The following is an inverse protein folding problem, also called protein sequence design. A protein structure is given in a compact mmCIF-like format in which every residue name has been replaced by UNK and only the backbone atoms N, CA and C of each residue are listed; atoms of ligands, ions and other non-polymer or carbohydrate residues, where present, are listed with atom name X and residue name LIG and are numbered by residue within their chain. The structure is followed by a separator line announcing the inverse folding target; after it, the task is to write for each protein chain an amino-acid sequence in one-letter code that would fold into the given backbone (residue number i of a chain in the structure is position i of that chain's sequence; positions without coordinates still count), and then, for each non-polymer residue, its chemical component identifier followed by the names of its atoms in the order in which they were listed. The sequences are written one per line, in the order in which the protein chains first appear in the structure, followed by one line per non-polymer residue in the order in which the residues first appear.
data_IF_645507761428
#
_entry.id   IF_645507761428
#
_cell.length_a   1.000
_cell.length_b   1.000
_cell.length_c   1.000
_cell.angle_alpha   90.00
_cell.angle_beta   90.00
_cell.angle_gamma   90.00
#
_symmetry.space_group_name_H-M   'P 1'
#
loop_
_entity.id
_entity.type
_entity.pdbx_description
1 polymer ?
#
# COMPACT_ATOMS: atom_id res chain seq x y z
N UNK A 1 7.27 -17.82 -9.31
CA UNK A 1 6.83 -19.34 -9.27
C UNK A 1 5.95 -19.44 -8.22
N UNK A 2 4.66 -19.77 -8.80
CA UNK A 2 3.46 -20.42 -7.81
C UNK A 2 3.85 -21.23 -6.41
N UNK A 3 3.98 -19.87 -5.28
CA UNK A 3 4.03 -20.91 -4.05
C UNK A 3 2.25 -21.47 -3.40
N UNK A 4 1.63 -22.76 -4.26
CA UNK A 4 1.09 -23.55 -3.78
C UNK A 4 1.13 -23.94 -2.44
N UNK A 5 -0.04 -23.60 -1.49
CA UNK A 5 -0.36 -24.00 -0.43
C UNK A 5 0.11 -25.20 -0.13
N UNK A 6 0.99 -25.99 0.06
CA UNK A 6 1.60 -27.03 0.52
C UNK A 6 1.08 -27.36 1.98
N UNK A 7 -0.45 -27.44 2.07
CA UNK A 7 -0.42 -28.31 2.96
C UNK A 7 -0.28 -30.26 3.06
N UNK A 8 0.56 -31.13 3.79
CA UNK A 8 0.60 -32.26 3.66
C UNK A 8 -0.68 -32.50 3.53
N UNK A 9 -0.83 -32.84 2.26
CA UNK A 9 -2.73 -34.27 2.24
C UNK A 9 -2.35 -35.25 3.39
N UNK A 10 -3.26 -34.83 4.19
CA UNK A 10 -3.41 -36.37 5.40
C UNK A 10 -3.85 -37.44 4.49
N UNK A 11 -3.08 -38.42 4.84
CA UNK A 11 -3.47 -39.80 4.29
C UNK A 11 -5.03 -39.70 4.54
N UNK A 12 -5.81 -40.49 3.82
CA UNK A 12 -7.19 -40.92 3.37
C UNK A 12 -7.64 -41.95 4.57
N UNK A 13 -6.69 -42.41 5.21
CA UNK A 13 -7.19 -43.34 6.25
C UNK A 13 -6.30 -42.52 7.67
N UNK A 14 -6.21 -41.41 7.71
CA UNK A 14 -5.69 -40.42 8.52
C UNK A 14 -7.20 -39.96 9.26
N UNK A 15 -8.14 -40.51 10.22
CA UNK A 15 -9.06 -39.76 10.85
C UNK A 15 -8.66 -38.77 11.87
N UNK A 16 -7.50 -38.32 11.87
CA UNK A 16 -7.03 -37.72 13.56
C UNK A 16 -7.15 -36.22 12.58
N UNK A 17 -8.62 -35.17 13.69
CA UNK A 17 -8.73 -33.98 13.25
C UNK A 17 -7.13 -33.10 12.72
N UNK A 18 -6.74 -33.08 11.45
CA UNK A 18 -6.08 -31.90 10.96
C UNK A 18 -6.39 -30.72 11.49
N UNK A 19 -5.90 -29.83 12.34
CA UNK A 19 -5.62 -28.32 13.16
C UNK A 19 -4.78 -27.55 12.35
N UNK A 20 -5.87 -26.86 11.62
CA UNK A 20 -5.02 -25.37 11.10
C UNK A 20 -5.38 -24.23 11.74
N UNK A 21 -4.44 -23.73 12.37
CA UNK A 21 -3.90 -22.36 12.92
C UNK A 21 -3.99 -21.33 11.95
N UNK A 22 -4.78 -20.35 11.71
CA UNK A 22 -4.96 -18.89 11.11
C UNK A 22 -4.58 -17.89 12.04
N UNK A 23 -3.71 -17.21 11.17
CA UNK A 23 -3.82 -15.39 11.78
C UNK A 23 -4.74 -14.55 10.69
N UNK A 24 -5.92 -13.93 11.33
CA UNK A 24 -6.62 -13.56 10.88
C UNK A 24 -6.85 -12.29 11.29
N UNK A 25 -6.37 -11.07 10.32
CA UNK A 25 -6.47 -9.98 10.44
C UNK A 25 -7.55 -9.22 10.85
N UNK A 26 -8.66 -9.96 9.80
CA UNK A 26 -10.33 -9.52 9.50
C UNK A 26 -10.50 -10.45 8.58
N UNK A 27 -11.85 -11.20 8.90
CA UNK A 27 -12.50 -12.23 8.09
C UNK A 27 -12.74 -12.16 6.50
N UNK A 28 -12.56 -12.76 5.93
CA UNK A 28 -13.05 -12.73 4.56
C UNK A 28 -14.49 -12.98 4.43
N UNK A 29 -15.47 -12.14 4.12
CA UNK A 29 -16.91 -12.41 3.92
C UNK A 29 -16.96 -11.94 2.18
N UNK A 30 -16.39 -10.96 1.64
CA UNK A 30 -16.89 -10.99 0.51
C UNK A 30 -15.83 -11.04 -0.62
N UNK A 31 -15.96 -11.18 -1.71
CA UNK A 31 -14.47 -11.00 -3.15
C UNK A 31 -15.04 -9.36 -3.23
N UNK A 32 -13.69 -9.52 -4.01
CA UNK A 32 -13.91 -8.33 -5.26
C UNK A 32 -14.63 -8.71 -6.56
N UNK A 33 -15.82 -7.53 -6.73
CA UNK A 33 -16.31 -7.65 -7.53
C UNK A 33 -16.40 -6.15 -8.52
N UNK A 34 -16.58 -6.41 -10.15
CA UNK A 34 -16.91 -5.04 -10.51
C UNK A 34 -17.11 -4.00 -9.53
N UNK A 35 -18.64 -4.23 -8.57
CA UNK A 35 -19.18 -3.37 -7.58
C UNK A 35 -18.19 -2.62 -6.70
N UNK A 36 -17.73 -3.82 -6.28
CA UNK A 36 -16.66 -3.25 -5.13
C UNK A 36 -15.73 -2.72 -5.52
N UNK A 37 -14.87 -2.80 -6.65
CA UNK A 37 -14.43 -1.99 -7.29
C UNK A 37 -14.93 -0.70 -7.41
N UNK A 38 -15.66 -0.34 -7.84
CA UNK A 38 -16.18 0.87 -8.02
C UNK A 38 -16.55 1.17 -6.67
N UNK A 39 -17.16 0.81 -5.70
CA UNK A 39 -17.62 1.65 -4.50
C UNK A 39 -15.96 1.94 -3.44
N UNK A 40 -15.10 0.68 -3.78
CA UNK A 40 -14.06 1.36 -3.22
C UNK A 40 -13.35 2.67 -4.09
N UNK A 41 -13.35 2.61 -5.61
CA UNK A 41 -12.80 4.12 -5.79
C UNK A 41 -13.75 5.71 -5.61
N UNK A 42 -14.88 4.84 -5.71
CA UNK A 42 -16.23 6.46 -5.04
C UNK A 42 -15.60 6.74 -4.01
N UNK A 43 -15.22 5.75 -2.93
CA UNK A 43 -14.69 5.80 -1.34
C UNK A 43 -13.47 6.47 -1.22
N UNK A 44 -12.30 6.57 -1.81
CA UNK A 44 -11.00 6.94 -2.33
C UNK A 44 -11.08 8.56 -1.95
N UNK A 45 -11.78 9.21 -2.24
CA UNK A 45 -11.55 10.65 -1.44
C UNK A 45 -11.77 11.17 -0.04
N UNK A 46 -12.96 10.71 0.31
CA UNK A 46 -13.37 10.64 1.73
C UNK A 46 -12.50 9.51 2.52
N UNK A 47 -11.97 8.67 1.80
CA UNK A 47 -11.41 7.54 3.10
C UNK A 47 -9.57 8.58 3.04
N UNK A 48 -9.29 8.06 2.00
CA UNK A 48 -7.80 9.22 1.96
C UNK A 48 -7.75 10.94 2.81
N UNK A 49 -8.84 11.71 2.91
CA UNK A 49 -8.86 12.59 3.92
C UNK A 49 -8.89 12.34 5.05
N UNK A 50 -9.96 11.34 5.70
CA UNK A 50 -10.18 10.47 7.30
C UNK A 50 -8.80 9.84 7.53
N UNK A 51 -8.36 9.30 6.45
CA UNK A 51 -6.93 8.68 7.28
C UNK A 51 -5.92 9.66 7.28
N UNK A 52 -5.88 10.79 6.43
CA UNK A 52 -4.84 11.45 6.63
C UNK A 52 -4.97 12.50 7.56
N UNK A 53 -6.42 12.93 8.42
CA UNK A 53 -6.92 13.11 10.14
C UNK A 53 -6.58 12.50 10.49
N UNK A 54 -6.59 11.51 10.70
CA UNK A 54 -5.98 10.00 11.67
C UNK A 54 -5.24 10.85 13.02
N UNK A 55 -5.44 10.54 13.57
CA UNK A 55 -4.65 10.68 15.25
C UNK A 55 -4.58 9.33 16.28
N UNK A 56 -3.46 9.23 16.32
CA UNK A 56 -3.17 7.70 17.41
C UNK A 56 -2.65 8.25 18.68
N UNK A 57 -3.22 6.96 19.45
CA UNK A 57 -2.70 6.79 21.06
C UNK A 57 -1.26 6.00 21.18
N UNK A 58 -0.21 6.99 21.20
CA UNK A 58 1.11 5.75 21.63
C UNK A 58 0.33 4.96 22.71
N UNK A 59 1.11 3.53 22.94
CA UNK A 59 1.03 2.41 24.45
C UNK A 59 1.19 3.59 25.63
N UNK A 60 1.59 4.83 25.78
CA UNK A 60 1.74 5.80 26.74
C UNK A 60 1.15 6.72 26.58
N UNK A 61 0.07 7.03 25.56
CA UNK A 61 -1.01 7.99 26.06
C UNK A 61 -0.80 9.14 25.12
N UNK A 62 0.48 9.14 24.32
CA UNK A 62 0.60 10.33 23.19
C UNK A 62 -0.16 10.32 22.03
N UNK A 63 -0.71 11.48 22.08
CA UNK A 63 -1.34 11.62 20.69
C UNK A 63 -0.30 12.22 19.29
N UNK A 64 -0.38 11.43 18.67
CA UNK A 64 0.38 11.70 16.79
C UNK A 64 -0.31 11.52 15.53
N UNK A 65 0.31 12.51 14.95
CA UNK A 65 -0.52 12.51 13.83
C UNK A 65 -0.44 11.52 13.08
N UNK A 66 -0.89 11.23 11.84
CA UNK A 66 -0.54 9.84 11.29
C UNK A 66 0.26 10.02 10.20
N UNK A 67 1.22 9.14 10.28
CA UNK A 67 2.47 9.15 9.32
C UNK A 67 2.55 8.27 7.95
N UNK A 68 2.86 8.25 7.32
CA UNK A 68 3.24 7.63 6.03
C UNK A 68 4.77 7.55 5.43
N UNK A 69 5.12 6.48 5.20
CA UNK A 69 5.98 6.57 4.04
C UNK A 69 5.00 6.67 2.58
N UNK A 70 5.55 7.05 1.64
CA UNK A 70 5.17 6.93 -0.18
C UNK A 70 3.77 6.02 -0.16
N UNK A 71 4.35 4.70 0.03
CA UNK A 71 3.52 3.75 -0.08
C UNK A 71 2.57 3.64 0.90
N UNK A 72 3.36 3.62 1.77
CA UNK A 72 2.47 2.92 3.44
C UNK A 72 1.02 4.10 3.08
N UNK A 73 0.43 4.78 2.66
CA UNK A 73 -0.51 6.03 2.63
C UNK A 73 -1.29 5.23 1.48
N UNK A 74 -1.14 4.72 0.74
CA UNK A 74 -1.67 4.17 -0.76
C UNK A 74 -2.06 2.31 -0.36
N UNK A 75 -1.21 2.01 0.69
CA UNK A 75 -1.51 0.54 1.24
C UNK A 75 -2.55 0.92 2.55
N UNK A 76 -2.39 1.75 2.89
CA UNK A 76 -3.47 1.89 4.23
C UNK A 76 -4.72 2.19 3.38
N UNK A 77 -5.07 2.94 2.80
CA UNK A 77 -6.59 3.23 2.00
C UNK A 77 -6.73 2.02 1.48
N UNK A 78 -6.02 1.26 0.53
CA UNK A 78 -6.71 -0.27 0.04
C UNK A 78 -6.75 -0.67 1.67
N UNK A 79 -6.25 -0.94 2.51
CA UNK A 79 -6.24 -2.18 3.49
C UNK A 79 -7.45 -1.85 4.43
N UNK A 80 -7.68 -0.51 4.84
CA UNK A 80 -8.71 0.20 5.40
C UNK A 80 -10.17 -0.50 4.96
N UNK A 81 -10.28 -0.12 3.72
CA UNK A 81 -11.30 -0.51 2.78
C UNK A 81 -11.81 -1.71 2.58
N UNK A 82 -10.78 -2.18 2.24
CA UNK A 82 -10.79 -4.01 2.06
C UNK A 82 -11.48 -4.99 3.71
N UNK A 83 -10.65 -4.47 4.57
CA UNK A 83 -11.06 -4.50 6.18
C UNK A 83 -12.21 -4.57 6.49
N UNK A 84 -12.79 -3.08 6.44
CA UNK A 84 -14.23 -2.54 6.48
C UNK A 84 -15.16 -3.19 5.58
N UNK A 85 -15.12 -3.48 4.46
CA UNK A 85 -15.81 -4.53 3.72
C UNK A 85 -15.60 -5.77 4.06
N UNK A 86 -15.31 -6.30 4.30
CA UNK A 86 -14.46 -8.24 4.26
C UNK A 86 -14.09 -8.65 3.29
N UNK A 87 -13.35 -7.79 2.54
CA UNK A 87 -12.35 -7.94 1.62
C UNK A 87 -11.70 -8.77 1.36
N UNK A 88 -10.91 -10.11 0.85
CA UNK A 88 -9.72 -10.53 0.89
C UNK A 88 -8.60 -9.40 0.45
N UNK A 89 -7.35 -9.29 0.63
CA UNK A 89 -6.08 -8.49 0.14
C UNK A 89 -4.96 -9.70 0.17
N UNK A 90 -4.15 -9.42 -0.86
CA UNK A 90 -3.19 -10.12 -1.44
C UNK A 90 -2.22 -9.53 -1.51
N UNK A 91 -0.82 -9.17 -1.01
CA UNK A 91 0.27 -8.48 -1.50
C UNK A 91 1.33 -9.02 -1.65
N UNK A 92 2.27 -9.05 -2.78
CA UNK A 92 3.35 -9.79 -2.64
C UNK A 92 4.86 -8.86 -2.66
N UNK A 93 5.93 -8.94 -1.84
CA UNK A 93 6.85 -8.29 -2.14
C UNK A 93 8.12 -9.04 -2.73
N UNK A 94 9.37 -8.71 -2.79
CA UNK A 94 10.10 -9.83 -2.92
C UNK A 94 10.84 -10.95 -1.76
N UNK A 95 10.21 -10.85 -1.25
CA UNK A 95 10.43 -11.82 0.21
C UNK A 95 9.18 -12.94 0.57
N UNK A 96 8.03 -12.06 0.40
CA UNK A 96 6.85 -13.32 1.06
C UNK A 96 5.34 -12.96 0.04
N UNK A 97 4.61 -13.24 0.20
CA UNK A 97 3.18 -13.00 0.24
C UNK A 97 2.39 -12.60 1.34
N UNK A 98 1.49 -11.27 1.42
CA UNK A 98 0.80 -11.03 2.91
C UNK A 98 -0.79 -11.16 2.46
N UNK A 99 -1.10 -12.08 3.32
CA UNK A 99 -2.68 -11.91 3.02
C UNK A 99 -3.85 -11.58 4.49
N UNK A 100 -4.61 -11.14 4.55
CA UNK A 100 -5.64 -11.13 5.30
C UNK A 100 -5.91 -12.34 6.54
N UNK A 101 -5.79 -13.30 5.88
CA UNK A 101 -5.71 -14.65 6.48
C UNK A 101 -4.67 -15.26 6.27
N UNK A 102 -4.00 -15.56 7.16
CA UNK A 102 -2.84 -16.34 6.79
C UNK A 102 -2.84 -17.60 7.44
N UNK A 103 -2.02 -18.85 7.08
CA UNK A 103 -1.06 -20.40 7.79
C UNK A 103 -0.40 -19.62 8.95
N UNK A 104 -0.80 -19.69 10.44
CA UNK A 104 -0.15 -19.01 11.73
C UNK A 104 1.42 -19.50 11.60
N UNK A 105 2.53 -19.08 11.99
CA UNK A 105 3.73 -20.02 11.63
C UNK A 105 4.89 -18.68 11.24
N UNK A 106 4.38 -17.56 10.88
CA UNK A 106 5.61 -16.76 10.14
C UNK A 106 6.25 -16.01 11.60
N UNK A 107 7.45 -15.64 11.93
CA UNK A 107 7.96 -14.85 12.74
C UNK A 107 7.22 -13.68 13.49
N UNK A 108 6.49 -12.94 12.50
CA UNK A 108 5.96 -11.91 12.48
C UNK A 108 4.61 -11.60 13.23
N UNK A 109 3.91 -12.87 12.98
CA UNK A 109 2.62 -13.11 13.15
C UNK A 109 2.43 -12.72 15.12
N UNK A 110 3.24 -13.02 15.53
CA UNK A 110 3.30 -12.98 16.99
C UNK A 110 3.72 -11.51 17.55
N UNK A 111 4.17 -10.72 16.32
CA UNK A 111 4.54 -9.15 16.76
C UNK A 111 3.05 -8.12 16.83
N UNK A 112 2.70 -8.43 15.38
CA UNK A 112 1.56 -7.57 15.08
C UNK A 112 0.00 -8.20 15.69
N UNK A 113 -0.77 -7.24 16.37
CA UNK A 113 -1.87 -7.69 16.35
C UNK A 113 -3.19 -7.96 15.20
N UNK A 114 -4.19 -9.01 15.83
CA UNK A 114 -5.24 -9.48 14.78
C UNK A 114 -5.89 -8.33 14.73
N UNK A 115 -5.64 -7.38 13.81
CA UNK A 115 -6.47 -5.90 13.35
C UNK A 115 -6.14 -5.63 12.08
N UNK A 116 -7.05 -4.69 11.73
CA UNK A 116 -6.49 -4.06 9.99
C UNK A 116 -5.14 -3.21 10.71
N UNK A 117 -4.93 -2.70 11.52
CA UNK A 117 -3.65 -1.79 11.60
C UNK A 117 -2.61 -2.81 11.60
N UNK A 118 -2.49 -3.64 12.69
CA UNK A 118 -1.79 -5.17 12.51
C UNK A 118 -1.36 -5.51 11.59
N UNK A 119 -2.08 -5.71 10.17
CA UNK A 119 -2.17 -6.25 9.05
C UNK A 119 -1.44 -4.87 7.94
N UNK A 120 -1.79 -3.77 8.40
CA UNK A 120 -0.92 -2.56 7.49
C UNK A 120 0.53 -2.74 8.49
N UNK A 121 0.83 -2.43 9.21
CA UNK A 121 2.36 -2.61 10.09
C UNK A 121 3.15 -3.82 9.89
N UNK A 122 2.43 -5.09 9.28
CA UNK A 122 3.02 -6.25 8.89
C UNK A 122 3.37 -6.28 7.22
N UNK A 123 3.03 -5.41 6.90
CA UNK A 123 3.14 -5.27 5.46
C UNK A 123 4.16 -4.07 4.87
N UNK A 124 4.17 -2.85 5.99
CA UNK A 124 4.92 -2.01 5.00
C UNK A 124 6.15 -2.53 6.12
N UNK A 125 6.37 -3.44 6.82
CA UNK A 125 7.91 -3.79 6.80
C UNK A 125 9.05 -3.87 5.71
N UNK A 126 8.33 -4.59 4.71
CA UNK A 126 9.01 -4.75 3.83
C UNK A 126 8.62 -4.66 2.54
N UNK A 127 7.44 -4.22 2.20
CA UNK A 127 6.71 -3.67 1.05
C UNK A 127 7.21 -2.69 0.55
N UNK A 128 8.06 -2.09 -0.16
CA UNK A 128 8.00 -0.71 -0.81
C UNK A 128 7.69 -0.39 -2.20
N UNK A 129 7.81 1.34 -2.47
CA UNK A 129 7.91 1.69 -3.55
C UNK A 129 8.09 0.73 -5.05
N UNK A 130 8.75 -0.15 -5.00
CA UNK A 130 9.07 -0.88 -6.40
C UNK A 130 7.82 -2.04 -6.17
N UNK A 131 7.46 -2.24 -4.61
CA UNK A 131 6.55 -4.05 -4.91
C UNK A 131 5.08 -3.12 -5.79
N UNK A 132 4.87 -2.08 -5.96
CA UNK A 132 3.51 -1.37 -6.65
C UNK A 132 3.79 -1.37 -8.07
N UNK A 133 5.09 -1.59 -8.36
CA UNK A 133 5.16 -2.60 -9.94
C UNK A 133 5.40 -3.50 -10.66
N UNK A 134 4.77 -4.63 -9.20
CA UNK A 134 4.60 -5.74 -9.96
C UNK A 134 3.54 -6.36 -10.19
N UNK A 135 3.51 -5.84 -11.77
CA UNK A 135 2.05 -5.94 -12.57
C UNK A 135 1.91 -7.65 -12.87
N UNK A 136 0.60 -8.22 -12.69
CA UNK A 136 0.08 -9.24 -12.56
C UNK A 136 -0.01 -10.09 -11.15
N UNK A 137 0.79 -9.35 -10.36
CA UNK A 137 0.68 -9.84 -8.71
C UNK A 137 -0.14 -8.32 -8.12
N UNK A 138 0.68 -7.34 -7.72
CA UNK A 138 -0.19 -6.52 -6.55
C UNK A 138 -0.80 -5.38 -7.73
N UNK A 139 -0.51 -5.30 -8.79
CA UNK A 139 -1.31 -4.49 -9.51
C UNK A 139 -1.04 -4.70 -10.97
N UNK A 140 -1.86 -3.89 -12.00
CA UNK A 140 -2.06 -4.11 -13.44
C UNK A 140 -1.38 -2.51 -13.78
N UNK A 141 -0.79 -2.76 -15.22
CA UNK A 141 -0.42 -1.39 -15.83
C UNK A 141 -2.12 -0.62 -16.00
N UNK A 142 -1.68 0.89 -15.86
CA UNK A 142 -2.72 1.50 -17.22
C UNK A 142 -2.08 2.25 -17.74
N UNK A 143 -2.91 2.26 -18.99
CA UNK A 143 -2.58 2.84 -20.12
C UNK A 143 -1.92 3.59 -20.43
N UNK A 144 -2.84 4.74 -19.66
CA UNK A 144 -2.35 6.58 -19.44
C UNK A 144 -3.05 7.05 -18.53
N UNK A 145 -2.34 8.84 -18.84
CA UNK A 145 -3.47 9.43 -17.77
C UNK A 145 -4.79 9.26 -18.08
N UNK A 146 -5.27 9.11 -19.39
CA UNK A 146 -7.04 9.23 -19.38
C UNK A 146 -7.38 8.37 -18.59
N UNK A 147 -6.82 6.77 -18.97
CA UNK A 147 -7.55 6.12 -17.82
C UNK A 147 -7.34 5.69 -16.15
N UNK A 148 -7.06 7.04 -15.82
CA UNK A 148 -6.76 6.78 -14.48
C UNK A 148 -7.74 7.40 -13.50
N UNK A 149 -8.15 6.53 -12.62
CA UNK A 149 -9.28 6.72 -11.55
C UNK A 149 -8.53 6.57 -10.42
N UNK A 150 -9.77 7.47 -9.27
CA UNK A 150 -9.44 7.24 -8.12
C UNK A 150 -9.25 6.17 -7.16
N UNK A 151 -7.71 5.96 -6.51
CA UNK A 151 -7.52 4.65 -5.85
C UNK A 151 -6.16 4.36 -7.27
N UNK A 152 -5.99 4.45 -8.32
CA UNK A 152 -4.92 4.43 -9.01
C UNK A 152 -3.43 4.83 -8.42
N UNK A 153 -2.56 4.12 -8.67
CA UNK A 153 -1.11 4.61 -8.54
C UNK A 153 -0.06 5.24 -9.29
N UNK A 154 0.22 6.20 -9.00
CA UNK A 154 1.70 7.02 -9.83
C UNK A 154 2.80 6.31 -9.03
N UNK A 155 3.48 5.69 -9.55
CA UNK A 155 4.99 4.81 -9.52
C UNK A 155 5.68 5.60 -9.81
N UNK A 156 6.70 6.92 -9.62
CA UNK A 156 7.68 7.13 -9.61
C UNK A 156 8.90 6.55 -10.12
N UNK A 157 9.58 6.33 -11.62
CA UNK A 157 10.31 5.46 -12.00
C UNK A 157 11.06 5.56 -13.14
N UNK A 158 10.75 6.45 -13.70
CA UNK A 158 11.46 6.88 -15.13
C UNK A 158 12.73 7.65 -15.10
N UNK A 159 12.89 8.28 -13.75
CA UNK A 159 13.61 9.08 -13.55
C UNK A 159 15.19 8.09 -12.81
N UNK A 160 14.69 7.28 -12.21
CA UNK A 160 15.68 6.11 -11.85
C UNK A 160 15.79 4.81 -12.32
N UNK A 161 15.36 4.84 -13.57
CA UNK A 161 15.85 3.11 -14.42
C UNK A 161 14.56 2.39 -14.36
N UNK A 162 13.20 2.76 -14.33
CA UNK A 162 12.40 2.00 -14.13
C UNK A 162 12.42 1.16 -12.84
N UNK A 163 12.90 1.34 -12.13
CA UNK A 163 12.66 1.07 -10.26
C UNK A 163 11.83 2.47 -9.64
N UNK A 164 10.94 2.10 -9.02
CA UNK A 164 9.90 3.09 -8.39
C UNK A 164 10.45 3.48 -6.85
N UNK A 165 11.14 4.59 -6.75
CA UNK A 165 11.08 5.04 -5.57
C UNK A 165 9.99 6.06 -4.73
N UNK A 166 9.15 6.75 -5.26
CA UNK A 166 8.09 7.12 -5.00
C UNK A 166 6.67 7.37 -5.55
N UNK A 167 5.90 7.17 -4.79
CA UNK A 167 4.15 7.10 -4.97
C UNK A 167 3.47 7.59 -4.57
N UNK A 168 2.52 7.71 -5.77
CA UNK A 168 1.46 8.52 -5.55
C UNK A 168 0.11 8.41 -5.59
N UNK A 169 -0.99 8.60 -4.70
CA UNK A 169 -2.17 7.66 -4.94
C UNK A 169 -3.34 8.64 -5.58
N UNK A 170 -3.78 8.33 -6.65
CA UNK A 170 -5.13 9.34 -7.49
C UNK A 170 -6.70 9.64 -6.46
N UNK A 171 -6.26 10.71 -6.36
CA UNK A 171 -7.83 10.66 -5.22
C UNK A 171 -8.87 11.42 -5.92
N UNK A 172 -8.65 12.18 -7.28
CA UNK A 172 -9.43 12.25 -8.51
C UNK A 172 -8.90 12.62 -9.76
N UNK A 173 -10.26 12.58 -10.66
CA UNK A 173 -9.53 12.55 -11.86
C UNK A 173 -10.62 13.60 -13.07
N UNK A 174 -10.58 14.34 -13.80
CA UNK A 174 -11.11 14.94 -14.69
C UNK A 174 -10.47 15.42 -16.13
N UNK A 175 -11.21 16.35 -16.94
CA UNK A 175 -10.22 16.35 -18.13
C UNK A 175 -9.22 17.14 -17.80
N UNK A 176 -9.30 18.31 -16.97
CA UNK A 176 -7.91 19.32 -16.98
C UNK A 176 -7.58 18.97 -15.46
N UNK A 177 -7.66 17.88 -14.92
CA UNK A 177 -6.75 17.92 -13.63
C UNK A 177 -6.93 16.01 -12.92
N UNK A 178 -5.23 15.69 -12.40
CA UNK A 178 -5.62 14.52 -11.84
C UNK A 178 -5.17 15.31 -10.12
N UNK A 179 -5.63 14.87 -8.87
CA UNK A 179 -5.47 15.07 -8.07
C UNK A 179 -4.60 13.82 -7.31
N UNK A 180 -4.06 14.33 -6.39
CA UNK A 180 -3.22 12.74 -5.23
C UNK A 180 -2.61 13.15 -4.16
N UNK A 181 -2.12 12.57 -3.66
CA UNK A 181 -2.28 12.68 -2.54
C UNK A 181 -1.16 11.63 -1.87
N UNK A 182 -0.11 12.06 -1.61
CA UNK A 182 1.50 10.93 -1.24
C UNK A 182 1.66 11.24 0.25
N UNK A 183 2.17 9.88 0.92
CA UNK A 183 3.28 9.86 2.25
C UNK A 183 3.96 10.71 1.65
N UNK A 184 5.27 11.08 2.86
CA UNK A 184 6.12 11.39 2.31
C UNK A 184 7.48 11.33 3.12
N UNK A 185 8.72 10.98 3.48
CA UNK A 185 9.96 10.35 4.47
C UNK A 185 10.91 11.63 4.61
N UNK A 186 11.15 11.90 6.20
CA UNK A 186 12.00 12.85 6.11
C UNK A 186 13.09 12.22 6.27
N UNK A 187 14.03 12.33 4.67
CA UNK A 187 15.10 11.52 5.01
C UNK A 187 15.46 10.69 3.95
N UNK A 188 16.46 10.08 3.42
CA UNK A 188 17.07 8.78 2.24
C UNK A 188 16.65 7.29 2.99
N UNK A 189 15.47 7.27 2.58
CA UNK A 189 14.99 5.66 2.50
C UNK A 189 15.81 5.12 1.43
N UNK A 190 16.55 5.20 0.92
CA UNK A 190 17.45 4.40 0.32
C UNK A 190 17.72 3.56 0.53
N UNK A 191 17.83 1.81 -0.50
CA UNK A 191 19.07 1.07 -0.11
C UNK A 191 19.95 0.92 -0.74
N UNK A 192 21.10 1.41 0.36
CA UNK A 192 21.38 -0.09 1.49
C UNK A 192 21.20 0.81 2.62
N UNK A 193 21.00 1.84 2.62
CA UNK A 193 20.74 2.43 3.91
C UNK A 193 20.00 1.91 5.19
N UNK A 194 18.83 1.79 4.64
CA UNK A 194 18.29 0.86 5.48
C UNK A 194 18.42 -0.31 6.40
N UNK A 195 18.92 -0.96 5.57
CA UNK A 195 19.89 -2.62 5.54
C UNK A 195 20.69 -2.29 6.64
N UNK A 196 21.45 -1.25 6.92
CA UNK A 196 22.68 -1.05 7.96
C UNK A 196 21.95 -0.53 9.24
N UNK A 197 21.06 0.14 9.14
CA UNK A 197 19.98 0.51 10.04
C UNK A 197 19.38 -0.01 11.20
N UNK A 198 18.98 -1.32 10.03
CA UNK A 198 18.10 -2.32 10.73
C UNK A 198 18.91 -3.31 11.42
N UNK A 199 20.51 -3.56 11.13
CA UNK A 199 21.39 -3.84 12.59
C UNK A 199 21.91 -3.30 13.23
N UNK A 200 21.18 -1.91 13.40
CA UNK A 200 21.73 -1.27 15.06
C UNK A 200 19.81 -1.32 15.25
N UNK A 201 19.34 -1.88 15.18
CA UNK A 201 17.57 -1.77 15.75
C UNK A 201 16.98 -0.79 15.49
N UNK A 202 16.95 -0.03 14.87
CA UNK A 202 16.44 1.21 13.71
C UNK A 202 14.96 0.71 12.79
N UNK A 203 14.52 0.75 12.65
CA UNK A 203 13.76 0.45 11.53
C UNK A 203 12.99 1.55 10.92
N UNK A 204 13.35 2.49 10.68
CA UNK A 204 12.88 3.33 9.81
C UNK A 204 11.79 3.13 8.99
N UNK A 205 11.55 2.05 8.25
CA UNK A 205 10.18 1.69 7.57
C UNK A 205 9.20 0.65 8.21
N UNK A 206 9.39 0.41 10.26
CA UNK A 206 8.79 0.00 11.07
C UNK A 206 7.75 1.32 11.58
N UNK A 207 6.46 1.48 11.49
CA UNK A 207 5.46 2.61 11.76
C UNK A 207 5.48 2.30 13.55
N UNK A 208 5.58 1.08 13.87
CA UNK A 208 5.93 0.66 15.46
C UNK A 208 6.92 0.94 15.75
N UNK A 209 8.16 1.71 15.27
CA UNK A 209 9.67 1.98 15.98
C UNK A 209 9.06 3.72 16.04
N UNK A 210 9.94 4.34 16.91
CA UNK A 210 10.13 5.91 17.66
C UNK A 210 10.71 6.72 16.34
N UNK A 211 11.82 5.98 15.43
CA UNK A 211 12.10 6.62 14.21
C UNK A 211 11.60 6.45 13.02
N UNK A 212 10.54 5.77 13.46
CA UNK A 212 9.47 5.53 11.64
C UNK A 212 9.87 7.25 11.39
N UNK A 213 10.07 6.75 9.82
CA UNK A 213 10.47 8.23 8.50
C UNK A 213 9.26 8.90 8.24
N UNK A 214 7.98 8.36 8.22
CA UNK A 214 6.89 9.28 7.87
C UNK A 214 6.62 10.30 8.01
N UNK A 215 5.88 11.45 7.39
CA UNK A 215 5.18 12.70 8.01
C UNK A 215 3.98 12.88 7.44
N UNK A 216 3.32 13.32 7.98
CA UNK A 216 1.51 14.16 7.40
C UNK A 216 1.62 13.83 5.90
N UNK A 217 0.57 12.99 5.20
CA UNK A 217 0.35 13.41 3.41
C UNK A 217 0.34 14.48 2.87
N UNK A 218 1.06 14.58 2.16
CA UNK A 218 0.80 16.15 1.01
C UNK A 218 0.32 15.28 -0.17
N UNK A 219 -0.52 16.72 -0.30
CA UNK A 219 -1.69 17.06 -1.31
C UNK A 219 -0.68 17.73 -2.64
N UNK A 220 -1.50 17.27 -3.99
CA UNK A 220 -0.95 17.75 -5.10
C UNK A 220 -1.60 17.71 -6.65
N UNK A 221 -1.78 18.19 -7.45
CA UNK A 221 -2.59 18.36 -8.59
C UNK A 221 -1.31 18.28 -9.90
N UNK A 222 -1.81 17.15 -10.91
CA UNK A 222 -1.42 17.55 -11.74
C UNK A 222 -2.17 18.40 -13.28
N UNK A 223 -1.75 18.96 -14.13
CA UNK A 223 -2.90 19.86 -14.82
C UNK A 223 -1.90 19.78 -16.69
N UNK A 224 -3.12 19.38 -17.91
CA UNK A 224 -2.17 19.20 -19.07
C UNK A 224 -1.76 20.31 -19.08
N UNK A 225 -0.80 20.51 -20.11
CA UNK A 225 0.26 21.46 -20.57
C UNK A 225 0.25 20.95 -22.06
N UNK A 226 1.02 22.00 -22.94
CA UNK A 226 1.22 21.45 -24.42
C UNK A 226 1.96 20.00 -24.66
N UNK A 227 3.03 20.13 -23.47
CA UNK A 227 4.00 18.85 -23.32
C UNK A 227 3.47 17.49 -22.91
N UNK A 228 2.40 17.78 -21.69
CA UNK A 228 2.36 16.45 -21.29
C UNK A 228 1.00 17.38 -19.75
N UNK A 229 1.93 16.71 -18.63
CA UNK A 229 1.06 16.97 -17.24
C UNK A 229 2.46 17.69 -16.33
N UNK A 230 1.73 18.90 -16.26
CA UNK A 230 2.65 19.91 -14.75
C UNK A 230 2.16 19.81 -13.74
N UNK A 231 3.15 19.53 -12.67
CA UNK A 231 2.47 19.03 -10.99
C UNK A 231 2.73 20.47 -10.23
N UNK A 232 1.78 20.40 -9.44
CA UNK A 232 1.82 21.70 -8.45
C UNK A 232 1.61 20.85 -7.12
N UNK A 233 2.57 20.67 -5.92
CA UNK A 233 2.35 20.67 -4.51
C UNK A 233 1.81 21.96 -3.68
N UNK A 234 0.16 21.15 -3.43
CA UNK A 234 -0.46 22.40 -2.72
C UNK A 234 -0.01 22.32 -1.05
N UNK A 235 0.84 22.38 -0.62
CA UNK A 235 1.41 22.23 0.76
C UNK A 235 2.57 23.38 0.80
N UNK A 236 3.91 22.98 -0.33
CA UNK A 236 4.92 23.71 -0.41
C UNK A 236 4.68 24.99 -1.53
N UNK A 237 3.62 24.28 -2.39
CA UNK A 237 4.03 25.52 -3.82
C UNK A 237 4.36 25.06 -4.96
N UNK A 238 5.52 24.10 -4.86
CA UNK A 238 6.77 23.66 -5.98
C UNK A 238 5.46 23.61 -6.89
N UNK A 239 6.16 23.57 -8.30
CA UNK A 239 5.77 23.66 -9.69
C UNK A 239 6.83 22.81 -10.44
N UNK A 240 6.26 21.68 -11.48
CA UNK A 240 7.04 21.19 -12.13
C UNK A 240 6.62 20.89 -13.40
N UNK A 241 7.12 21.69 -14.02
CA UNK A 241 6.41 21.34 -15.92
C UNK A 241 6.96 19.68 -16.52
N UNK A 242 5.55 19.16 -16.65
CA UNK A 242 5.66 18.00 -17.38
C UNK A 242 6.31 16.54 -16.65
N UNK A 243 5.56 16.77 -15.46
CA UNK A 243 6.18 15.92 -14.37
C UNK A 243 5.49 14.27 -14.44
N UNK A 244 4.78 14.45 -14.83
CA UNK A 244 3.87 12.90 -14.94
C UNK A 244 4.88 11.97 -15.73
N UNK A 245 5.28 12.07 -16.29
CA UNK A 245 6.13 11.75 -17.61
C UNK A 245 7.20 10.81 -16.52
N UNK A 246 7.41 10.90 -15.54
CA UNK A 246 8.33 10.49 -14.76
C UNK A 246 7.82 9.02 -13.58
N UNK A 247 6.67 9.02 -14.29
CA UNK A 247 5.68 8.26 -13.43
C UNK A 247 5.02 6.68 -14.59
N UNK A 248 5.01 5.83 -13.66
CA UNK A 248 4.33 4.61 -14.41
C UNK A 248 3.11 4.67 -14.05
N UNK A 249 2.01 4.38 -14.48
CA UNK A 249 1.02 4.07 -14.01
C UNK A 249 0.01 2.95 -13.81
N UNK A 250 -0.32 2.63 -12.44
CA UNK A 250 -1.04 1.13 -12.01
C UNK A 250 -2.02 1.11 -11.48
N UNK A 251 -2.71 -0.04 -11.12
CA UNK A 251 -3.82 -0.20 -10.55
C UNK A 251 -3.92 -1.32 -9.78
N UNK A 252 -4.39 -0.88 -8.74
CA UNK A 252 -4.78 -2.99 -7.62
C UNK A 252 -4.90 -3.44 -8.46
N UNK A 253 -4.84 -5.13 -8.46
CA UNK A 253 -5.46 -6.03 -9.22
C UNK A 253 -6.06 -6.51 -8.24
N UNK A 254 -7.26 -5.94 -8.13
CA UNK A 254 -8.75 -6.28 -7.12
C UNK A 254 -9.00 -7.55 -7.38
N UNK A 255 -8.91 -8.39 -8.58
CA UNK A 255 -9.88 -9.98 -8.61
C UNK A 255 -8.10 -10.76 -8.16
N UNK A 256 -7.10 -10.40 -8.29
CA UNK A 256 -5.91 -11.17 -8.17
C UNK A 256 -6.03 -11.70 -6.79
N UNK A 257 -7.03 -10.35 -5.75
CA UNK A 257 -6.55 -10.43 -4.34
C UNK A 257 -7.90 -11.79 -4.08
N UNK A 258 -8.66 -12.01 -4.60
CA UNK A 258 -9.87 -13.10 -4.09
C UNK A 258 -9.17 -14.64 -5.05
N UNK A 259 -7.99 -14.49 -5.15
CA UNK A 259 -7.40 -15.97 -5.28
C UNK A 259 -5.96 -16.46 -4.44
#
# INVERSE_FOLDING_TARGET
MSTVATAPLTPKSDTRPHVVKLKIFWKTTRQWTDAEVADYRASVPILAEQIRGEQYWSKNGDIHANRFTCEDFALRVLIQYAASNGLPIKLTDGVRTYRNMELYGKPEHGQYDSSMYGFADMVELTYGAPDMQRSGSNTVRVSGPDALLPGDILAQANDWAGIAHHVQLVISKSASNISVMQGNSSGVIVRPLTTFLRVLGMNRADPQNGSYAGVKPETGSYSPSGVGWDYKNDITGRNVANFLKEFELYRWNFFEFNR
#
